data_IF_626977318035
#
_entry.id   IF_626977318035
#
_cell.length_a   1.000
_cell.length_b   1.000
_cell.length_c   1.000
_cell.angle_alpha   90.00
_cell.angle_beta   90.00
_cell.angle_gamma   90.00
#
_symmetry.space_group_name_H-M   'P 1'
#
loop_
_entity.id
_entity.type
_entity.pdbx_description
1 polymer ?
#
# COMPACT_ATOMS: atom_id res chain seq x y z
N UNK A 1 -22.83 1.74 -53.33
CA UNK A 1 -22.45 1.75 -52.36
C UNK A 1 -23.69 1.67 -51.76
N UNK A 2 -24.36 0.20 -51.06
CA UNK A 2 -26.15 0.69 -50.31
C UNK A 2 -26.13 1.14 -48.67
N UNK A 3 -26.48 2.41 -48.75
CA UNK A 3 -26.30 3.17 -47.48
C UNK A 3 -26.55 2.10 -45.93
N UNK A 4 -27.26 0.97 -46.31
CA UNK A 4 -27.76 -0.13 -45.13
C UNK A 4 -26.97 -1.13 -45.03
N UNK A 5 -26.00 -1.70 -45.69
CA UNK A 5 -24.98 -1.77 -45.85
C UNK A 5 -23.82 -2.04 -45.38
N UNK A 6 -23.50 -0.33 -45.42
CA UNK A 6 -22.30 0.73 -44.90
C UNK A 6 -22.54 0.43 -43.11
N UNK A 7 -23.62 0.80 -42.94
CA UNK A 7 -23.95 0.75 -41.30
C UNK A 7 -23.39 -0.29 -40.78
N UNK A 8 -24.38 -1.13 -41.28
CA UNK A 8 -24.40 -2.77 -41.01
C UNK A 8 -22.56 -3.13 -40.19
N UNK A 9 -21.93 -2.82 -41.49
CA UNK A 9 -20.53 -3.39 -41.89
C UNK A 9 -19.27 -2.29 -40.52
N UNK A 10 -19.72 -0.79 -40.35
CA UNK A 10 -19.39 -0.28 -39.32
C UNK A 10 -19.91 -0.56 -38.51
N UNK A 11 -20.94 -0.89 -38.01
CA UNK A 11 -21.22 -1.57 -36.40
C UNK A 11 -20.48 -2.99 -36.45
N UNK A 12 -20.62 -3.84 -37.27
CA UNK A 12 -19.68 -5.14 -36.58
C UNK A 12 -18.19 -4.84 -36.92
N UNK A 13 -17.56 -3.63 -37.41
CA UNK A 13 -16.44 -3.64 -36.73
C UNK A 13 -16.08 -2.88 -35.75
N UNK A 14 -16.82 -2.10 -35.10
CA UNK A 14 -17.55 -1.78 -33.46
C UNK A 14 -17.21 -2.26 -32.85
N UNK A 15 -18.26 -3.71 -33.03
CA UNK A 15 -18.23 -4.51 -32.16
C UNK A 15 -16.73 -5.79 -31.74
N UNK A 16 -16.07 -5.91 -33.01
CA UNK A 16 -14.87 -6.60 -33.51
C UNK A 16 -14.16 -5.60 -32.69
N UNK A 17 -14.18 -4.26 -32.92
CA UNK A 17 -13.02 -3.35 -32.28
C UNK A 17 -12.95 -3.73 -30.47
N UNK A 18 -14.21 -3.83 -29.98
CA UNK A 18 -14.69 -3.89 -29.03
C UNK A 18 -14.29 -4.88 -28.07
N UNK A 19 -14.54 -6.23 -28.99
CA UNK A 19 -13.94 -7.32 -28.50
C UNK A 19 -12.85 -7.68 -28.59
N UNK A 20 -12.07 -7.16 -29.17
CA UNK A 20 -10.68 -7.30 -29.15
C UNK A 20 -9.95 -6.38 -28.48
N UNK A 21 -10.74 -5.30 -27.72
CA UNK A 21 -10.25 -4.44 -26.91
C UNK A 21 -10.34 -5.23 -25.44
N UNK A 22 -10.99 -5.77 -25.43
CA UNK A 22 -11.64 -6.25 -23.85
C UNK A 22 -10.44 -7.79 -23.95
N UNK A 23 -10.34 -8.96 -25.17
CA UNK A 23 -9.40 -9.32 -24.59
C UNK A 23 -8.01 -9.18 -24.56
N UNK A 24 -7.54 -8.15 -25.22
CA UNK A 24 -6.15 -8.05 -25.28
C UNK A 24 -5.92 -7.26 -24.31
N UNK A 25 -6.44 -5.95 -23.82
CA UNK A 25 -6.13 -4.67 -22.95
C UNK A 25 -6.33 -5.15 -21.59
N UNK A 26 -7.68 -6.08 -21.37
CA UNK A 26 -8.42 -6.51 -20.23
C UNK A 26 -7.88 -7.95 -19.48
N UNK A 27 -8.50 -8.80 -20.56
CA UNK A 27 -8.86 -10.36 -20.05
C UNK A 27 -7.09 -11.20 -19.94
N UNK A 28 -6.36 -10.68 -20.98
CA UNK A 28 -5.29 -11.58 -21.44
C UNK A 28 -4.23 -11.15 -20.61
N UNK A 29 -4.05 -9.67 -20.11
CA UNK A 29 -3.32 -9.39 -18.79
C UNK A 29 -3.03 -9.35 -17.32
N UNK A 30 -4.51 -9.99 -17.38
CA UNK A 30 -5.10 -10.76 -15.91
C UNK A 30 -5.10 -12.00 -15.74
N UNK A 31 -5.57 -13.03 -17.12
CA UNK A 31 -4.99 -14.07 -16.70
C UNK A 31 -3.70 -14.35 -16.58
N UNK A 32 -2.58 -13.45 -17.68
CA UNK A 32 -0.79 -13.80 -16.97
C UNK A 32 -0.60 -13.25 -16.16
N UNK A 33 -1.42 -12.21 -15.54
CA UNK A 33 -1.44 -12.42 -13.77
C UNK A 33 -1.32 -13.06 -12.80
N UNK A 34 -2.65 -13.67 -13.26
CA UNK A 34 -3.08 -15.17 -12.01
C UNK A 34 -2.20 -16.36 -12.40
N UNK A 35 -1.54 -16.53 -13.73
CA UNK A 35 -1.02 -17.72 -14.25
C UNK A 35 0.65 -17.58 -13.29
N UNK A 36 1.20 -16.46 -13.54
CA UNK A 36 2.36 -16.18 -12.72
C UNK A 36 2.62 -16.38 -11.40
N UNK A 37 1.11 -15.65 -11.00
CA UNK A 37 1.27 -15.70 -9.18
C UNK A 37 0.39 -16.88 -8.44
N UNK A 38 0.17 -18.00 -9.40
CA UNK A 38 -0.65 -18.86 -8.63
C UNK A 38 0.28 -19.60 -7.91
N UNK A 39 -0.74 -19.63 -6.49
CA UNK A 39 -0.28 -20.21 -5.50
C UNK A 39 0.46 -18.97 -4.10
N UNK A 40 0.76 -18.24 -4.67
CA UNK A 40 1.49 -16.91 -3.76
C UNK A 40 0.19 -16.67 -2.65
N UNK A 41 0.63 -16.76 -1.95
CA UNK A 41 0.07 -16.13 -0.34
C UNK A 41 -0.45 -14.56 -0.80
N UNK A 42 -1.52 -14.46 -0.05
CA UNK A 42 -2.51 -12.77 -0.29
C UNK A 42 -1.59 -11.94 0.27
N UNK A 43 -0.49 -11.62 1.55
CA UNK A 43 -0.02 -10.58 1.29
C UNK A 43 1.23 -10.01 0.31
N UNK A 44 1.74 -11.44 -0.32
CA UNK A 44 2.70 -11.76 -1.63
C UNK A 44 2.03 -10.81 -2.68
N UNK A 45 1.04 -11.41 -2.79
CA UNK A 45 -0.29 -10.46 -3.91
C UNK A 45 -0.57 -9.15 -3.91
N UNK A 46 -0.37 -8.61 -2.56
CA UNK A 46 -0.97 -7.25 -2.00
C UNK A 46 0.24 -6.28 -2.14
N UNK A 47 1.61 -6.76 -1.98
CA UNK A 47 2.83 -6.61 -2.38
C UNK A 47 3.39 -6.35 -3.85
N UNK A 48 2.83 -7.00 -4.53
CA UNK A 48 2.94 -7.12 -6.04
C UNK A 48 2.63 -6.03 -6.90
N UNK A 49 3.02 -5.63 -8.10
CA UNK A 49 2.87 -4.48 -9.37
C UNK A 49 1.40 -4.46 -9.52
N UNK A 50 0.45 -5.77 -9.16
CA UNK A 50 -0.70 -5.88 -10.01
C UNK A 50 -0.68 -6.31 -11.61
N UNK A 51 -1.49 -6.47 -11.99
CA UNK A 51 -1.80 -6.78 -13.73
C UNK A 51 -1.59 -5.47 -14.26
N UNK A 52 -1.21 -5.93 -15.75
CA UNK A 52 -0.88 -4.46 -16.05
C UNK A 52 -2.07 -3.58 -16.76
N UNK A 53 -3.36 -4.39 -16.82
CA UNK A 53 -4.77 -3.59 -16.77
C UNK A 53 -5.12 -2.71 -15.37
N UNK A 54 -4.90 -3.09 -14.51
CA UNK A 54 -5.31 -2.62 -12.99
C UNK A 54 -3.89 -2.15 -12.07
N UNK A 55 -2.99 -1.89 -12.15
CA UNK A 55 -1.57 -1.81 -11.47
C UNK A 55 -2.01 -1.40 -9.89
N UNK A 56 -1.20 -2.02 -8.98
CA UNK A 56 -1.30 -1.78 -7.61
C UNK A 56 -0.51 -0.83 -7.63
N UNK A 57 -1.61 0.53 -6.73
CA UNK A 57 -0.98 2.04 -6.45
C UNK A 57 -0.25 1.64 -5.27
N UNK A 58 -0.44 0.72 -4.49
CA UNK A 58 -0.46 0.84 -2.95
C UNK A 58 0.70 -0.40 -2.73
N UNK A 59 1.44 -1.27 -3.61
CA UNK A 59 2.65 -2.34 -3.39
C UNK A 59 3.24 -1.89 -2.47
N UNK A 60 4.06 -0.89 -2.59
CA UNK A 60 5.01 -0.54 -1.45
C UNK A 60 4.52 -0.03 0.06
N UNK A 61 3.00 0.43 -0.20
CA UNK A 61 2.27 0.71 1.68
C UNK A 61 1.88 -0.44 1.99
N UNK A 62 1.93 -1.54 1.48
CA UNK A 62 1.17 -3.17 2.00
C UNK A 62 2.72 -3.46 1.85
N UNK A 63 3.97 -3.42 1.65
CA UNK A 63 5.29 -4.02 1.94
C UNK A 63 5.66 -3.39 3.30
N UNK A 64 5.49 -1.66 3.69
CA UNK A 64 5.62 -1.23 4.67
C UNK A 64 4.91 -1.72 5.99
N UNK A 65 3.73 -1.63 5.77
CA UNK A 65 2.05 -1.79 6.81
C UNK A 65 2.72 -3.56 6.95
N UNK A 66 2.87 -4.14 5.80
CA UNK A 66 3.41 -6.41 6.23
C UNK A 66 4.57 -6.25 7.51
N UNK A 67 5.55 -5.32 6.88
CA UNK A 67 6.87 -5.51 7.75
C UNK A 67 6.46 -4.66 9.26
N UNK A 68 5.42 -4.28 9.41
CA UNK A 68 5.55 -2.94 10.44
C UNK A 68 4.37 -4.12 11.47
N UNK A 69 3.36 -4.50 10.85
CA UNK A 69 2.50 -5.83 11.17
C UNK A 69 3.64 -7.07 12.00
N UNK A 70 4.56 -7.47 11.45
CA UNK A 70 5.37 -8.09 11.85
C UNK A 70 6.37 -8.05 13.16
N UNK A 71 6.41 -6.83 13.26
CA UNK A 71 7.34 -6.63 14.34
C UNK A 71 7.13 -6.08 15.45
N UNK A 72 5.43 -5.53 15.10
CA UNK A 72 5.01 -5.25 16.12
C UNK A 72 3.34 -5.67 16.41
N UNK A 73 3.43 -6.32 18.37
CA UNK A 73 2.20 -6.81 18.58
C UNK A 73 0.83 -6.58 18.16
N UNK A 74 -0.14 -7.34 18.35
CA UNK A 74 -1.71 -6.62 17.96
C UNK A 74 -2.14 -5.48 18.73
N UNK A 75 -1.47 -5.13 19.97
CA UNK A 75 -2.29 -4.24 21.33
C UNK A 75 -1.38 -2.61 20.84
N UNK A 76 -0.26 -2.91 19.95
CA UNK A 76 0.57 -2.11 19.40
C UNK A 76 0.41 -0.55 19.75
N UNK A 77 0.95 0.60 19.99
CA UNK A 77 0.54 1.89 19.73
C UNK A 77 1.08 1.84 17.98
N UNK A 78 1.19 2.33 17.27
CA UNK A 78 1.73 2.76 15.61
C UNK A 78 2.15 4.05 15.54
N UNK A 79 2.92 4.82 15.26
CA UNK A 79 3.04 6.30 15.01
C UNK A 79 3.99 6.07 13.33
N UNK A 80 3.00 7.28 12.49
CA UNK A 80 3.49 6.94 11.47
C UNK A 80 3.65 8.27 10.74
N UNK A 81 4.63 8.65 9.87
CA UNK A 81 4.60 9.50 9.57
C UNK A 81 3.09 10.17 8.49
N UNK A 82 3.31 11.62 8.35
CA UNK A 82 2.46 12.22 7.62
C UNK A 82 2.26 11.98 6.07
N UNK A 83 1.27 12.12 5.40
CA UNK A 83 0.83 11.15 4.30
C UNK A 83 2.13 11.92 2.99
N UNK A 84 2.93 12.40 3.45
CA UNK A 84 4.29 12.66 2.29
C UNK A 84 4.96 11.90 2.07
N UNK A 85 5.37 10.96 2.08
CA UNK A 85 5.90 9.80 1.53
C UNK A 85 6.40 10.47 -0.04
N UNK A 86 7.37 10.11 -0.15
CA UNK A 86 7.95 9.61 -1.88
C UNK A 86 7.04 8.95 -2.70
N UNK A 87 6.72 7.84 -2.16
CA UNK A 87 5.51 6.80 -2.48
C UNK A 87 4.14 7.05 -2.37
N UNK A 88 3.70 8.14 -1.57
CA UNK A 88 2.38 8.31 -0.94
C UNK A 88 1.51 7.32 -0.68
N UNK A 89 1.90 7.08 0.99
CA UNK A 89 1.48 6.04 2.06
C UNK A 89 -0.05 6.59 2.00
N UNK A 90 -1.33 5.44 1.58
CA UNK A 90 -2.37 5.95 1.81
C UNK A 90 -2.91 5.59 3.34
N UNK A 91 -3.41 6.72 4.05
CA UNK A 91 -3.64 6.09 5.57
C UNK A 91 -4.66 5.15 5.78
N UNK A 92 -5.12 4.60 4.85
CA UNK A 92 -6.34 3.62 4.99
C UNK A 92 -6.01 2.12 4.62
N UNK A 93 -5.07 2.38 3.77
CA UNK A 93 -4.55 1.12 3.46
C UNK A 93 -3.66 0.36 4.52
N UNK A 94 -2.77 1.62 5.38
CA UNK A 94 -2.25 1.02 6.58
C UNK A 94 -3.59 1.01 7.88
N UNK A 95 -4.20 1.31 7.88
CA UNK A 95 -4.62 1.71 8.89
C UNK A 95 -5.48 0.61 8.77
N UNK A 96 -6.04 -0.31 7.67
CA UNK A 96 -6.83 -1.87 7.30
C UNK A 96 -6.02 -2.69 7.87
N UNK A 97 -5.17 -2.67 7.25
CA UNK A 97 -3.72 -3.58 6.97
C UNK A 97 -2.69 -3.47 8.71
N UNK A 98 -3.15 -2.69 9.69
CA UNK A 98 -2.33 -2.44 11.01
C UNK A 98 -3.55 -3.22 11.89
N UNK A 99 -5.15 -3.21 11.51
CA UNK A 99 -5.98 -3.30 12.59
C UNK A 99 -5.32 -4.98 13.62
N UNK A 100 -5.33 -4.72 14.40
CA UNK A 100 -6.73 -3.95 15.54
C UNK A 100 -5.52 -2.79 16.18
N UNK A 101 -4.48 -2.50 15.51
CA UNK A 101 -3.44 -2.16 16.65
C UNK A 101 -4.31 -0.68 16.20
N UNK A 102 -3.51 0.53 17.36
CA UNK A 102 -4.19 1.40 17.02
C UNK A 102 -2.91 2.65 16.15
N UNK A 103 -3.17 3.06 15.33
CA UNK A 103 -2.35 4.04 14.15
C UNK A 103 -2.79 5.54 14.62
N UNK A 104 -1.69 6.23 14.64
CA UNK A 104 -1.47 7.76 14.86
C UNK A 104 -0.76 8.59 13.82
N UNK A 105 -1.67 9.21 13.26
CA UNK A 105 -0.49 9.80 12.07
C UNK A 105 0.16 11.06 12.20
N UNK A 106 1.34 11.19 11.99
CA UNK A 106 2.24 12.98 12.00
C UNK A 106 1.37 13.90 11.58
N UNK A 107 0.77 15.19 11.96
CA UNK A 107 0.25 16.30 11.17
C UNK A 107 -1.39 16.25 11.62
N UNK A 108 -1.69 14.84 12.27
CA UNK A 108 -3.04 14.76 12.63
C UNK A 108 -3.41 15.52 14.02
N UNK A 109 -3.60 16.59 14.39
CA UNK A 109 -4.46 17.11 15.43
C UNK A 109 -4.57 16.19 16.92
N UNK A 110 -4.96 15.04 16.28
CA UNK A 110 -5.58 14.38 17.86
C UNK A 110 -3.97 13.53 18.07
N UNK A 111 -3.29 13.19 17.04
CA UNK A 111 -2.02 12.68 17.43
C UNK A 111 -0.40 13.50 17.71
N UNK A 112 -0.92 15.03 17.75
CA UNK A 112 0.28 15.59 18.31
C UNK A 112 0.23 15.75 19.69
N UNK A 113 -0.60 15.37 20.83
CA UNK A 113 -1.17 15.18 22.13
C UNK A 113 -0.09 14.02 22.21
N UNK A 114 -0.77 12.50 21.63
CA UNK A 114 -0.07 11.16 21.54
C UNK A 114 1.49 11.23 21.43
N UNK A 115 1.57 12.01 20.39
CA UNK A 115 3.19 12.22 19.80
C UNK A 115 4.28 12.76 21.06
N UNK A 116 4.00 13.81 21.75
CA UNK A 116 4.34 14.37 22.87
C UNK A 116 4.64 13.42 24.46
N UNK A 117 3.46 12.31 24.17
CA UNK A 117 3.27 11.54 25.25
C UNK A 117 4.14 9.92 24.88
N UNK A 118 5.21 9.93 24.17
CA UNK A 118 5.10 8.68 23.26
C UNK A 118 6.09 7.73 24.23
N UNK A 119 7.21 8.12 24.84
CA UNK A 119 7.61 8.00 25.76
C UNK A 119 6.91 7.08 27.14
N UNK A 120 5.69 7.82 27.22
CA UNK A 120 4.97 7.38 28.51
C UNK A 120 4.31 5.97 28.03
N UNK A 121 3.84 5.68 26.92
CA UNK A 121 2.88 4.46 26.25
C UNK A 121 4.42 2.95 26.25
N UNK A 122 3.34 2.36 26.90
CA UNK A 122 4.13 0.94 26.86
C UNK A 122 3.73 0.85 25.64
N UNK A 123 4.59 -0.47 25.00
CA UNK A 123 4.76 -0.90 23.31
C UNK A 123 4.35 -0.32 22.26
N UNK A 124 4.99 0.92 22.19
CA UNK A 124 4.57 1.84 20.99
C UNK A 124 5.78 1.70 19.79
N UNK A 125 5.07 1.76 18.58
CA UNK A 125 6.49 2.13 17.79
C UNK A 125 6.18 3.08 16.91
N UNK A 126 7.44 3.54 16.51
CA UNK A 126 7.55 4.49 15.51
C UNK A 126 7.96 4.23 14.59
N UNK A 127 7.13 4.42 13.23
CA UNK A 127 7.60 4.33 11.58
C UNK A 127 8.11 5.68 11.27
N UNK A 128 9.58 5.58 10.90
CA UNK A 128 10.33 7.19 10.42
C UNK A 128 10.62 6.79 9.18
N UNK A 129 11.02 8.12 8.45
CA UNK A 129 11.67 7.93 7.24
C UNK A 129 12.86 9.23 7.20
N UNK A 130 13.08 9.59 6.35
CA UNK A 130 14.12 10.86 5.88
C UNK A 130 13.39 12.11 6.23
N UNK A 131 12.49 12.57 6.34
CA UNK A 131 11.56 13.76 6.87
C UNK A 131 11.04 13.70 7.95
N UNK A 132 10.52 12.96 8.64
CA UNK A 132 10.15 12.88 10.10
C UNK A 132 10.29 11.77 11.10
N UNK A 133 10.68 11.80 12.33
CA UNK A 133 10.38 10.35 13.18
C UNK A 133 11.77 9.98 13.48
N UNK A 134 13.17 10.44 12.95
CA UNK A 134 14.53 9.72 13.06
C UNK A 134 15.30 10.22 14.47
N UNK A 135 14.54 11.56 14.97
CA UNK A 135 14.87 12.12 16.22
C UNK A 135 14.05 11.28 17.62
N UNK A 136 12.95 10.80 17.17
CA UNK A 136 12.49 9.74 18.12
C UNK A 136 12.85 8.29 18.31
N UNK A 137 13.37 8.15 17.26
CA UNK A 137 14.57 6.98 17.03
C UNK A 137 16.05 6.93 18.03
N UNK A 138 16.70 8.36 18.05
CA UNK A 138 17.88 8.21 18.15
C UNK A 138 18.52 7.63 19.17
N UNK A 139 17.94 7.15 20.37
CA UNK A 139 18.42 6.65 21.54
C UNK A 139 17.97 4.88 21.18
N UNK A 140 17.18 4.69 20.53
CA UNK A 140 16.74 3.32 20.23
C UNK A 140 17.46 2.41 19.10
N UNK A 141 16.97 0.86 19.72
CA UNK A 141 17.38 0.21 18.16
C UNK A 141 16.39 0.00 17.15
N UNK A 142 16.69 0.46 15.80
CA UNK A 142 16.44 0.38 14.95
C UNK A 142 16.36 -0.39 13.78
N UNK A 143 14.68 -0.46 13.33
CA UNK A 143 15.13 -1.95 12.40
C UNK A 143 14.85 -1.35 11.02
N UNK A 144 15.63 -1.62 10.37
CA UNK A 144 15.25 -0.80 8.67
C UNK A 144 14.38 -2.05 8.12
N UNK A 145 13.46 -1.52 7.07
CA UNK A 145 12.26 -2.46 6.54
C UNK A 145 12.73 -2.46 4.92
N UNK A 146 13.06 -3.59 4.44
CA UNK A 146 13.69 -4.27 3.27
C UNK A 146 13.12 -3.07 2.02
N UNK A 147 12.05 -2.55 1.93
CA UNK A 147 11.32 -2.07 1.26
C UNK A 147 11.87 -0.62 0.95
N UNK A 148 12.41 0.33 1.92
CA UNK A 148 12.36 1.83 2.00
C UNK A 148 13.20 2.60 2.70
N UNK A 149 13.87 3.25 2.53
CA UNK A 149 14.36 4.43 3.87
C UNK A 149 13.61 4.97 4.78
N UNK A 150 13.01 3.43 5.32
CA UNK A 150 12.12 3.36 6.47
C UNK A 150 12.29 2.54 7.28
N UNK A 151 12.67 3.14 8.80
CA UNK A 151 12.79 2.53 9.78
C UNK A 151 11.56 2.32 11.11
N UNK A 152 11.64 1.23 11.89
CA UNK A 152 10.85 1.18 12.90
C UNK A 152 11.99 1.32 13.83
N UNK A 153 11.31 1.69 14.93
CA UNK A 153 12.02 1.41 16.31
C UNK A 153 10.87 1.28 17.15
N UNK A 154 11.64 0.88 18.53
CA UNK A 154 10.35 1.01 19.65
C UNK A 154 10.84 2.07 20.65
N UNK A 155 9.48 2.70 20.74
CA UNK A 155 8.92 4.24 21.75
C UNK A 155 8.65 3.63 23.32
N UNK A 156 9.10 4.35 24.29
CA UNK A 156 9.20 4.04 25.49
C UNK A 156 10.19 2.36 25.41
N UNK A 157 10.34 2.63 27.54
CA UNK A 157 11.63 1.35 27.35
C UNK A 157 9.85 0.38 28.32
#
# INVERSE_FOLDING_TARGET
MNKRKWIENTILGIIVLNVFVMAFVFLTPRVQFMANHWGWKTEALMESSGAMDTPNQYSETYKVANQVRKIATEDSVIYMPANKWRFGLKKSVVIQRLYPRKVYFSGDPEAEKVFSDISKVSNSYVVFNEHWGQNLCAKQSVKYLEATRVGICRAGK
#
